data_IF_140179763390
#
_entry.id   IF_140179763390
#
_cell.length_a   1.000
_cell.length_b   1.000
_cell.length_c   1.000
_cell.angle_alpha   90.00
_cell.angle_beta   90.00
_cell.angle_gamma   90.00
#
_symmetry.space_group_name_H-M   'P 1'
#
loop_
_entity.id
_entity.type
_entity.pdbx_description
1 polymer ?
#
# COMPACT_ATOMS: atom_id res chain seq x y z
N UNK A 1 -6.28 -16.61 -14.56
CA UNK A 1 -6.99 -15.60 -13.18
C UNK A 1 -6.95 -16.38 -12.12
N UNK A 2 -7.06 -16.40 -10.50
CA UNK A 2 -6.72 -16.74 -9.36
C UNK A 2 -6.76 -18.53 -9.96
N UNK A 3 -5.14 -18.93 -10.68
CA UNK A 3 -4.44 -19.92 -10.43
C UNK A 3 -4.48 -20.60 -9.42
N UNK A 4 -5.35 -22.15 -9.21
CA UNK A 4 -5.62 -22.89 -7.93
C UNK A 4 -4.39 -23.07 -7.43
N UNK A 5 -4.19 -22.69 -6.13
CA UNK A 5 -2.88 -23.21 -5.34
C UNK A 5 -2.66 -24.57 -5.12
N UNK A 6 -4.23 -25.08 -4.58
CA UNK A 6 -4.27 -26.60 -3.78
C UNK A 6 -3.45 -27.57 -4.83
N UNK A 7 -2.67 -28.29 -4.58
CA UNK A 7 -1.76 -29.33 -5.72
C UNK A 7 -0.81 -28.60 -6.41
N UNK A 8 -0.86 -27.48 -7.04
CA UNK A 8 -0.16 -27.09 -8.09
C UNK A 8 0.82 -26.16 -7.39
N UNK A 9 0.83 -25.39 -5.98
CA UNK A 9 1.81 -24.72 -5.99
C UNK A 9 2.90 -25.37 -5.95
N UNK A 10 3.51 -26.74 -5.45
CA UNK A 10 4.48 -27.27 -5.36
C UNK A 10 4.85 -28.37 -6.19
N UNK A 11 3.43 -28.34 -7.58
CA UNK A 11 3.78 -28.95 -9.00
C UNK A 11 4.96 -28.27 -10.02
N UNK A 12 5.29 -29.32 -10.47
CA UNK A 12 6.87 -29.23 -11.31
C UNK A 12 6.13 -27.98 -12.91
N UNK A 13 7.02 -27.02 -13.48
CA UNK A 13 6.09 -26.29 -14.39
C UNK A 13 5.18 -27.29 -15.78
N UNK A 14 5.67 -28.37 -15.45
CA UNK A 14 4.58 -29.44 -16.64
C UNK A 14 3.55 -29.53 -16.11
N UNK A 15 3.25 -29.63 -14.76
CA UNK A 15 1.93 -29.68 -14.17
C UNK A 15 1.65 -28.85 -13.40
N UNK A 16 1.77 -27.58 -13.60
CA UNK A 16 0.97 -25.94 -13.64
C UNK A 16 0.58 -25.59 -14.51
N UNK A 17 0.10 -24.17 -14.41
CA UNK A 17 0.35 -22.42 -15.64
C UNK A 17 2.07 -22.38 -15.47
N UNK A 18 2.27 -22.23 -16.20
CA UNK A 18 4.28 -21.63 -16.48
C UNK A 18 3.86 -20.11 -17.67
N UNK A 19 4.98 -19.48 -17.58
CA UNK A 19 4.94 -19.23 -18.92
C UNK A 19 5.51 -19.50 -20.44
N UNK A 20 6.00 -20.78 -20.22
CA UNK A 20 5.84 -21.42 -21.24
C UNK A 20 4.62 -21.92 -21.91
N UNK A 21 3.93 -21.91 -21.39
CA UNK A 21 2.42 -22.79 -22.28
C UNK A 21 1.83 -21.75 -23.20
N UNK A 22 2.27 -20.73 -23.35
CA UNK A 22 1.54 -19.51 -24.68
C UNK A 22 2.99 -18.59 -24.59
N UNK A 23 2.49 -17.59 -25.87
CA UNK A 23 3.62 -16.59 -26.32
C UNK A 23 3.71 -15.68 -25.40
N UNK A 24 2.55 -15.32 -24.48
CA UNK A 24 2.79 -14.68 -23.41
C UNK A 24 1.51 -14.87 -22.46
N UNK A 25 1.59 -14.85 -21.04
CA UNK A 25 0.97 -15.49 -19.99
C UNK A 25 0.70 -14.48 -18.93
N UNK A 26 -0.57 -14.04 -18.48
CA UNK A 26 -0.86 -12.59 -17.24
C UNK A 26 -1.85 -13.75 -16.20
N UNK A 27 -1.17 -13.49 -15.27
CA UNK A 27 -1.88 -14.42 -14.04
C UNK A 27 -2.26 -12.79 -13.20
N UNK A 28 -3.45 -13.18 -12.77
CA UNK A 28 -3.80 -12.32 -11.65
C UNK A 28 -4.52 -12.80 -10.20
N UNK A 29 -3.79 -13.11 -9.64
CA UNK A 29 -3.67 -13.38 -8.26
C UNK A 29 -4.60 -12.73 -6.67
N UNK A 30 -5.94 -13.25 -6.26
CA UNK A 30 -6.90 -12.81 -5.71
C UNK A 30 -7.04 -13.14 -4.60
N UNK A 31 -6.80 -14.38 -4.46
CA UNK A 31 -6.56 -15.15 -3.22
C UNK A 31 -5.49 -16.23 -2.49
N UNK A 32 -4.57 -15.46 -3.29
CA UNK A 32 -3.10 -16.54 -2.96
C UNK A 32 -2.60 -16.71 -1.75
N UNK A 33 -2.81 -16.39 -0.60
CA UNK A 33 -3.00 -16.30 0.71
C UNK A 33 -4.14 -17.76 1.04
N UNK A 34 -4.87 -18.00 0.73
CA UNK A 34 -6.19 -19.13 0.63
C UNK A 34 -5.68 -19.93 -0.77
N UNK A 35 -7.04 -20.00 -1.84
CA UNK A 35 -7.00 -20.85 -2.02
C UNK A 35 -6.20 -20.76 -3.50
N UNK A 36 -5.43 -19.61 -4.09
CA UNK A 36 -4.95 -19.25 -4.72
C UNK A 36 -3.75 -19.36 -5.17
N UNK A 37 -3.13 -19.72 -6.29
CA UNK A 37 -1.52 -20.21 -6.18
C UNK A 37 -0.33 -18.84 -5.92
N UNK A 38 0.50 -19.80 -5.32
CA UNK A 38 1.44 -18.56 -3.74
C UNK A 38 2.47 -18.08 -5.02
N UNK A 39 3.02 -18.68 -5.87
CA UNK A 39 4.10 -18.79 -7.06
C UNK A 39 3.94 -17.96 -8.10
N UNK A 40 4.60 -16.72 -9.02
CA UNK A 40 4.59 -16.44 -9.80
C UNK A 40 4.30 -17.19 -10.82
N UNK A 41 3.58 -17.41 -11.83
CA UNK A 41 3.17 -18.00 -12.59
C UNK A 41 3.35 -17.79 -14.24
N UNK A 42 3.58 -16.39 -14.07
CA UNK A 42 3.12 -15.53 -15.55
C UNK A 42 4.16 -15.20 -16.30
N UNK A 43 3.75 -14.57 -17.11
CA UNK A 43 5.20 -13.49 -17.74
C UNK A 43 5.10 -12.19 -16.95
N UNK A 44 3.87 -11.74 -16.27
CA UNK A 44 3.30 -11.10 -15.62
C UNK A 44 2.54 -11.40 -14.56
N UNK A 45 2.62 -11.30 -13.34
CA UNK A 45 1.69 -11.44 -12.41
C UNK A 45 1.32 -10.49 -11.71
N UNK A 46 0.11 -10.49 -11.33
CA UNK A 46 -0.69 -8.95 -10.56
C UNK A 46 -1.34 -9.48 -9.37
N UNK A 47 -0.97 -8.80 -8.22
CA UNK A 47 -1.56 -9.57 -6.49
C UNK A 47 -2.05 -8.46 -6.56
N UNK A 48 -3.45 -8.30 -6.81
CA UNK A 48 -4.42 -7.69 -6.64
C UNK A 48 -4.73 -7.23 -4.92
N UNK A 49 -4.68 -5.79 -4.67
CA UNK A 49 -4.75 -6.08 -3.54
C UNK A 49 -3.77 -6.49 -2.08
N UNK A 50 -2.58 -7.21 -3.08
CA UNK A 50 -1.95 -7.91 -2.05
C UNK A 50 -1.60 -9.56 -2.58
N UNK A 51 -2.53 -9.43 -4.03
CA UNK A 51 -3.41 -10.75 -3.49
C UNK A 51 -3.52 -11.99 -2.57
N UNK A 52 -4.41 -10.83 -1.58
CA UNK A 52 -5.38 -11.66 -0.42
C UNK A 52 -6.59 -10.94 -0.32
N UNK A 53 -6.91 -11.42 0.25
CA UNK A 53 -8.38 -11.08 0.79
C UNK A 53 -9.13 -9.48 0.40
N UNK A 54 -9.65 -9.96 -0.43
CA UNK A 54 -9.95 -8.73 -1.13
C UNK A 54 -10.90 -7.88 -0.77
N UNK A 55 -10.89 -6.32 -0.67
CA UNK A 55 -12.00 -5.62 0.06
C UNK A 55 -13.26 -5.72 -0.45
N UNK A 56 -14.06 -6.11 0.60
CA UNK A 56 -15.77 -6.01 0.42
C UNK A 56 -16.20 -7.68 0.03
N UNK A 57 -14.92 -8.46 0.50
CA UNK A 57 -15.05 -10.03 0.31
C UNK A 57 -14.94 -10.41 2.24
N UNK A 58 -15.54 -11.62 2.86
CA UNK A 58 -16.02 -11.68 3.80
C UNK A 58 -14.07 -12.57 3.37
N UNK A 59 -13.65 -12.39 5.01
CA UNK A 59 -12.20 -13.11 5.50
C UNK A 59 -12.64 -14.86 5.36
N UNK A 60 -11.97 -15.21 4.72
CA UNK A 60 -11.94 -16.97 5.27
C UNK A 60 -10.96 -17.22 6.26
N UNK A 61 -11.19 -17.21 7.56
CA UNK A 61 -10.60 -17.58 8.29
C UNK A 61 -10.34 -19.29 8.07
N UNK A 62 -9.23 -19.40 7.91
CA UNK A 62 -8.14 -20.65 7.68
C UNK A 62 -7.52 -20.44 8.77
N UNK A 63 -7.91 -21.20 9.65
CA UNK A 63 -6.54 -21.33 11.00
C UNK A 63 -5.31 -22.24 10.46
N UNK A 64 -4.55 -21.39 10.46
CA UNK A 64 -3.01 -21.83 9.01
C UNK A 64 -2.22 -20.69 8.77
N UNK A 65 -1.42 -20.13 9.34
CA UNK A 65 -0.39 -19.23 9.28
C UNK A 65 0.68 -19.31 8.11
N UNK A 66 0.97 -18.55 7.80
CA UNK A 66 2.25 -17.58 7.17
C UNK A 66 2.10 -16.07 6.88
N UNK A 67 2.30 -15.36 7.93
CA UNK A 67 2.97 -14.38 7.68
C UNK A 67 4.34 -13.89 7.39
N UNK A 68 4.65 -13.98 6.20
CA UNK A 68 6.12 -13.82 5.63
C UNK A 68 6.00 -13.28 3.68
N UNK A 69 5.34 -12.29 3.44
CA UNK A 69 5.90 -11.68 2.49
C UNK A 69 6.94 -9.96 2.80
N UNK A 70 8.06 -10.17 3.72
CA UNK A 70 8.59 -9.48 3.40
C UNK A 70 9.27 -9.67 1.80
N UNK A 71 8.97 -8.80 0.65
CA UNK A 71 9.79 -8.77 -0.37
C UNK A 71 10.97 -8.49 -0.78
N UNK A 72 12.23 -8.84 -0.43
CA UNK A 72 13.58 -8.22 -1.22
C UNK A 72 13.47 -8.21 -2.14
N UNK A 73 13.58 -7.42 -3.05
CA UNK A 73 13.96 -6.77 -4.04
C UNK A 73 14.95 -6.23 -4.31
N UNK A 74 15.77 -7.29 -4.40
CA UNK A 74 17.10 -7.10 -4.91
C UNK A 74 17.65 -7.57 -6.17
N UNK A 75 16.88 -8.45 -7.14
CA UNK A 75 16.87 -8.98 -8.43
C UNK A 75 15.64 -9.03 -8.86
N UNK A 76 15.54 -8.10 -10.28
CA UNK A 76 14.20 -8.73 -11.11
C UNK A 76 14.72 -9.61 -12.22
N UNK A 77 14.57 -10.78 -12.39
CA UNK A 77 13.93 -11.68 -13.61
C UNK A 77 13.48 -10.97 -14.32
N UNK A 78 13.16 -11.90 -15.68
CA UNK A 78 12.29 -11.41 -16.59
C UNK A 78 10.62 -12.10 -16.43
N UNK A 79 10.36 -11.70 -15.15
CA UNK A 79 9.41 -12.04 -14.43
C UNK A 79 8.49 -10.69 -13.80
N UNK A 80 8.05 -10.20 -14.06
CA UNK A 80 7.21 -8.57 -13.31
C UNK A 80 6.03 -8.96 -12.24
N UNK A 81 6.39 -8.62 -11.49
CA UNK A 81 5.86 -8.44 -10.60
C UNK A 81 5.21 -7.12 -10.42
N UNK A 82 3.31 -6.99 -10.37
CA UNK A 82 2.76 -6.16 -10.52
C UNK A 82 1.79 -5.99 -8.98
N UNK A 83 2.02 -5.18 -8.78
CA UNK A 83 0.79 -4.71 -7.22
C UNK A 83 0.00 -3.65 -7.51
N UNK A 84 -1.53 -3.71 -7.53
CA UNK A 84 -2.40 -2.67 -7.83
C UNK A 84 -3.80 -2.88 -6.50
N UNK A 85 -3.99 -1.57 -6.25
CA UNK A 85 -5.09 -1.77 -5.11
C UNK A 85 -6.64 -1.90 -6.28
N UNK A 86 -7.58 -2.22 -5.50
CA UNK A 86 -9.32 -2.00 -5.96
C UNK A 86 -10.26 -1.46 -4.76
N UNK A 87 -11.20 -0.95 -5.68
CA UNK A 87 -11.92 -0.75 -4.37
C UNK A 87 -13.03 -2.03 -3.57
N UNK A 88 -14.25 -1.80 -2.64
CA UNK A 88 -15.05 -3.14 -2.56
C UNK A 88 -15.53 -3.24 -3.46
N UNK A 89 -16.20 -2.07 -4.48
CA UNK A 89 -17.60 -2.25 -4.94
C UNK A 89 -17.47 -1.46 -6.27
N UNK A 90 -17.57 -2.03 -7.12
CA UNK A 90 -18.36 -1.68 -8.27
C UNK A 90 -18.18 -0.08 -8.81
N UNK A 91 -17.76 0.85 -9.33
CA UNK A 91 -16.62 0.57 -10.07
C UNK A 91 -15.48 0.18 -9.21
N UNK A 92 -14.55 -0.96 -9.46
CA UNK A 92 -13.37 -1.52 -8.66
C UNK A 92 -12.01 -0.33 -9.20
N UNK A 93 -11.86 0.22 -10.03
CA UNK A 93 -10.98 1.01 -10.30
C UNK A 93 -10.72 2.12 -9.65
N UNK A 94 -9.62 2.68 -9.09
CA UNK A 94 -9.25 3.71 -7.59
C UNK A 94 -7.83 4.22 -8.86
N UNK A 95 -7.95 5.52 -8.43
CA UNK A 95 -6.45 6.10 -8.35
C UNK A 95 -5.49 5.78 -7.75
N UNK A 96 -3.79 5.64 -7.52
CA UNK A 96 -2.89 5.66 -6.51
C UNK A 96 -2.10 7.29 -6.33
N UNK A 97 -1.92 7.31 -5.32
CA UNK A 97 -1.00 8.11 -4.73
C UNK A 97 0.32 7.29 -3.76
N UNK A 98 1.26 8.01 -4.40
CA UNK A 98 2.34 7.66 -2.94
C UNK A 98 1.75 8.46 -1.85
N UNK A 99 2.13 8.30 -0.98
CA UNK A 99 2.00 9.45 0.51
C UNK A 99 3.44 8.87 0.92
N UNK A 100 3.66 10.02 1.43
CA UNK A 100 5.69 10.41 1.74
C UNK A 100 5.09 11.13 3.55
N UNK A 101 5.68 10.55 4.47
CA UNK A 101 5.96 11.50 5.89
C UNK A 101 7.39 11.13 6.21
N UNK A 102 8.27 12.24 6.37
CA UNK A 102 9.46 12.35 6.92
C UNK A 102 9.42 13.04 8.30
N UNK A 103 10.28 12.54 8.89
CA UNK A 103 10.42 12.57 10.48
C UNK A 103 11.74 14.17 10.22
N UNK A 104 11.49 14.65 10.97
CA UNK A 104 12.22 15.88 11.58
C UNK A 104 13.53 15.36 12.13
N UNK A 105 13.38 14.30 13.11
CA UNK A 105 14.00 13.37 14.21
C UNK A 105 14.08 11.90 13.98
N UNK A 106 15.07 11.33 13.67
CA UNK A 106 14.86 9.80 13.82
C UNK A 106 14.37 9.45 15.32
N UNK A 107 13.61 8.65 15.46
CA UNK A 107 13.38 7.42 16.59
C UNK A 107 13.71 6.08 16.63
N UNK A 108 13.93 5.82 17.59
CA UNK A 108 14.25 4.16 18.27
C UNK A 108 12.94 3.27 18.14
N UNK A 109 12.13 4.25 17.98
CA UNK A 109 10.58 3.42 18.02
C UNK A 109 10.02 3.41 16.80
N UNK A 110 8.67 2.60 16.13
CA UNK A 110 7.99 2.64 15.21
C UNK A 110 7.12 3.42 15.00
N UNK A 111 7.38 4.87 14.31
CA UNK A 111 6.11 5.48 14.20
C UNK A 111 5.21 4.88 13.19
N UNK A 112 3.98 5.37 13.51
CA UNK A 112 2.70 5.07 12.54
C UNK A 112 2.09 5.83 12.61
N UNK A 113 1.51 6.69 11.36
CA UNK A 113 0.62 8.05 10.96
C UNK A 113 -0.45 7.17 10.02
N UNK A 114 -2.01 7.36 10.60
CA UNK A 114 -2.90 7.13 9.57
C UNK A 114 -3.41 8.77 8.98
N UNK A 115 -3.19 8.73 7.36
CA UNK A 115 -3.20 9.54 7.07
C UNK A 115 -4.79 8.98 5.92
N UNK A 116 -5.60 10.23 5.84
CA UNK A 116 -6.93 10.19 5.06
C UNK A 116 -7.09 11.69 4.42
N UNK A 117 -7.68 11.38 2.86
CA UNK A 117 -7.60 11.39 1.76
C UNK A 117 -9.27 11.82 2.04
N UNK A 118 -9.57 13.55 2.30
CA UNK A 118 -11.15 13.93 1.77
C UNK A 118 -11.39 14.54 0.57
N UNK A 119 -12.09 13.89 -0.66
CA UNK A 119 -12.22 14.46 -1.75
C UNK A 119 -14.23 14.58 -1.20
N UNK A 120 -14.58 15.30 -2.38
CA UNK A 120 -16.20 15.79 -2.16
C UNK A 120 -17.00 14.48 -2.15
N UNK A 121 -17.25 13.67 -2.35
CA UNK A 121 -17.90 12.44 -2.25
C UNK A 121 -17.24 11.24 -1.74
N UNK A 122 -15.85 10.84 -1.16
CA UNK A 122 -15.32 9.90 -0.44
C UNK A 122 -14.05 10.19 0.70
N UNK A 123 -14.20 9.23 1.37
CA UNK A 123 -12.71 9.51 2.19
C UNK A 123 -12.37 8.04 2.49
N UNK A 124 -11.11 8.64 1.63
CA UNK A 124 -9.65 7.18 1.72
C UNK A 124 -8.49 7.40 2.78
N UNK A 125 -8.30 5.93 3.40
CA UNK A 125 -7.71 5.83 4.34
C UNK A 125 -6.57 5.06 4.23
N UNK A 126 -5.37 5.37 4.48
CA UNK A 126 -3.87 4.70 4.39
C UNK A 126 -2.83 4.52 6.07
N UNK A 127 -2.57 3.86 6.37
CA UNK A 127 -1.37 3.86 7.40
C UNK A 127 0.19 3.72 6.96
N UNK A 128 1.02 4.67 7.22
CA UNK A 128 2.28 4.87 7.27
C UNK A 128 2.75 4.73 8.31
N UNK A 129 3.42 3.49 8.22
CA UNK A 129 4.84 2.89 9.28
C UNK A 129 6.20 3.14 8.76
N UNK A 130 6.66 3.88 9.96
CA UNK A 130 8.24 4.48 9.65
C UNK A 130 9.18 3.36 10.83
N UNK A 131 9.86 2.41 10.07
CA UNK A 131 10.75 1.73 11.17
C UNK A 131 11.82 2.55 12.21
N UNK A 132 12.31 1.64 12.95
CA UNK A 132 13.28 2.09 13.84
C UNK A 132 14.51 2.63 13.04
N UNK A 133 14.99 3.86 13.61
CA UNK A 133 16.15 3.94 12.67
C UNK A 133 16.10 4.67 11.36
N UNK A 134 14.62 4.82 10.90
CA UNK A 134 14.44 5.61 9.46
C UNK A 134 13.84 6.79 9.85
N UNK A 135 14.03 7.45 8.93
CA UNK A 135 13.64 8.87 8.84
C UNK A 135 12.24 9.06 7.99
N UNK A 136 11.71 8.29 6.95
CA UNK A 136 10.97 8.54 5.78
C UNK A 136 10.17 6.97 5.93
N UNK A 137 8.51 7.09 5.71
CA UNK A 137 7.62 6.20 5.72
C UNK A 137 6.80 6.66 4.34
N UNK A 138 6.72 5.76 3.66
CA UNK A 138 5.86 5.82 2.24
C UNK A 138 4.90 4.35 2.49
N UNK A 139 3.78 4.91 1.87
CA UNK A 139 2.59 4.27 1.67
C UNK A 139 2.43 4.33 0.03
N UNK A 140 1.24 3.17 -0.47
CA UNK A 140 0.39 3.65 -1.59
C UNK A 140 -0.59 4.01 -1.16
N UNK A 141 -1.69 4.38 -1.08
CA UNK A 141 -3.23 5.11 -0.89
C UNK A 141 -3.89 4.98 -2.17
N UNK A 142 -4.75 4.39 -2.23
CA UNK A 142 -5.91 4.00 -3.16
C UNK A 142 -7.44 4.75 -2.77
N UNK A 143 -7.37 5.55 -3.73
CA UNK A 143 -8.38 6.78 -3.30
C UNK A 143 -9.64 6.64 -4.67
N UNK A 144 -10.72 6.75 -4.99
CA UNK A 144 -11.61 7.37 -5.62
C UNK A 144 -11.22 8.47 -6.59
N UNK A 145 -11.33 9.38 -6.28
CA UNK A 145 -10.84 10.70 -7.32
C UNK A 145 -9.20 11.11 -6.95
N UNK A 146 -9.54 11.20 -8.44
CA UNK A 146 -7.98 12.13 -8.26
C UNK A 146 -7.09 12.73 -7.13
N UNK A 147 -5.40 12.81 -7.34
CA UNK A 147 -5.43 13.50 -6.18
C UNK A 147 -5.36 14.65 -6.42
N UNK A 148 -5.67 15.64 -7.48
CA UNK A 148 -5.95 17.12 -8.00
C UNK A 148 -7.11 17.46 -7.21
N UNK A 149 -7.98 16.53 -7.54
CA UNK A 149 -9.65 16.57 -6.54
C UNK A 149 -9.29 16.41 -5.15
N UNK A 150 -8.51 15.74 -4.56
CA UNK A 150 -8.39 15.79 -3.54
C UNK A 150 -8.75 17.09 -2.26
N UNK A 151 -9.39 17.48 -1.54
CA UNK A 151 -9.51 18.90 -0.64
C UNK A 151 -8.80 18.82 0.33
N UNK A 152 -8.77 18.20 1.28
CA UNK A 152 -7.93 18.00 2.26
C UNK A 152 -7.61 16.84 2.64
N UNK A 153 -6.01 16.81 3.49
CA UNK A 153 -5.72 15.73 4.14
C UNK A 153 -5.79 15.74 5.67
N UNK A 154 -5.83 14.72 6.03
CA UNK A 154 -5.68 14.34 7.81
C UNK A 154 -4.97 13.62 8.29
N UNK A 155 -4.00 14.17 9.06
CA UNK A 155 -3.02 13.02 9.32
C UNK A 155 -3.02 12.94 11.24
N UNK A 156 -2.85 11.90 11.83
CA UNK A 156 -3.14 11.05 12.46
C UNK A 156 -2.16 10.53 13.43
N UNK A 157 -1.08 10.94 14.13
CA UNK A 157 0.19 10.25 14.95
C UNK A 157 -0.57 8.90 15.85
N UNK A 158 -0.46 7.29 15.55
CA UNK A 158 -0.75 6.23 16.58
C UNK A 158 0.47 6.41 17.04
N UNK A 159 0.65 6.59 18.56
CA UNK A 159 1.44 5.83 18.92
C UNK A 159 1.34 4.57 19.85
N UNK A 160 2.65 3.28 20.12
CA UNK A 160 2.43 2.34 19.91
C UNK A 160 2.25 1.97 22.28
N UNK A 161 1.41 1.74 22.48
CA UNK A 161 0.96 1.35 23.61
C UNK A 161 1.35 2.52 24.67
N UNK A 162 0.11 3.26 25.43
CA UNK A 162 -0.34 3.53 26.28
C UNK A 162 1.18 3.62 28.21
N UNK A 163 1.08 2.18 27.82
CA UNK A 163 1.81 1.86 29.63
C UNK A 163 3.16 2.21 29.47
N UNK A 164 4.41 2.08 28.60
CA UNK A 164 5.39 2.63 29.19
C UNK A 164 5.68 4.28 28.15
N UNK A 165 5.29 4.99 29.16
CA UNK A 165 5.73 6.46 28.91
C UNK A 165 7.34 6.09 28.42
N UNK A 166 7.94 6.35 27.34
CA UNK A 166 9.01 6.82 26.83
C UNK A 166 8.93 7.73 25.39
N UNK A 167 8.20 7.26 25.04
CA UNK A 167 7.57 7.95 23.61
C UNK A 167 7.40 9.77 23.51
N UNK A 168 7.96 10.48 23.35
CA UNK A 168 7.81 12.41 23.07
C UNK A 168 6.06 11.88 22.39
N UNK A 169 5.45 12.81 23.34
CA UNK A 169 3.66 12.62 22.97
C UNK A 169 3.72 13.35 21.71
N UNK A 170 4.33 13.97 20.94
CA UNK A 170 3.85 14.48 19.43
C UNK A 170 5.22 13.64 18.50
N UNK A 171 5.44 14.20 16.97
CA UNK A 171 6.00 14.16 15.96
C UNK A 171 6.23 15.19 15.28
N UNK A 172 7.11 15.63 14.87
CA UNK A 172 7.30 16.66 13.71
C UNK A 172 7.61 15.85 12.70
N UNK A 173 7.66 16.69 11.27
CA UNK A 173 8.16 16.04 9.96
C UNK A 173 7.08 17.01 8.70
N UNK A 174 7.31 16.02 7.56
CA UNK A 174 6.55 17.03 6.43
C UNK A 174 6.01 15.83 5.52
N UNK A 175 5.01 16.18 5.00
CA UNK A 175 3.97 15.05 4.59
C UNK A 175 3.99 15.84 2.87
N UNK A 176 4.03 14.78 2.00
CA UNK A 176 4.19 15.07 0.93
C UNK A 176 3.38 13.73 -0.19
N UNK A 177 2.36 13.69 -0.74
CA UNK A 177 1.65 13.48 -1.97
C UNK A 177 2.24 13.06 -3.37
N UNK A 178 2.07 12.23 -3.93
CA UNK A 178 2.68 12.06 -5.65
C UNK A 178 1.19 11.17 -6.31
N UNK A 179 0.78 11.64 -7.60
CA UNK A 179 -0.61 10.64 -8.30
C UNK A 179 0.65 9.07 -9.45
N UNK A 180 -0.16 8.81 -9.12
CA UNK A 180 0.72 7.48 -9.93
C UNK A 180 0.52 7.04 -11.04
N UNK A 181 1.04 6.86 -12.10
CA UNK A 181 2.79 6.42 -11.81
C UNK A 181 3.42 8.22 -12.27
N UNK A 182 4.30 7.69 -11.17
CA UNK A 182 5.41 8.64 -11.18
C UNK A 182 5.56 8.96 -12.60
N UNK A 183 5.53 10.29 -13.05
CA UNK A 183 6.21 10.83 -14.67
C UNK A 183 7.59 11.25 -14.06
N UNK A 184 8.46 11.26 -15.44
CA UNK A 184 9.53 11.38 -15.43
C UNK A 184 10.36 12.58 -14.47
N UNK A 185 9.39 13.33 -14.20
CA UNK A 185 9.93 14.51 -13.50
C UNK A 185 10.04 14.13 -11.40
N UNK A 186 9.09 12.84 -11.40
CA UNK A 186 8.83 12.65 -9.66
C UNK A 186 8.85 13.47 -8.82
N UNK A 187 7.82 14.40 -9.40
CA UNK A 187 7.08 16.10 -8.41
C UNK A 187 6.50 14.81 -7.40
N UNK A 188 6.95 15.27 -6.33
CA UNK A 188 5.55 15.31 -5.06
C UNK A 188 5.12 16.58 -4.65
N UNK A 189 3.95 16.50 -4.49
CA UNK A 189 3.58 17.73 -3.67
C UNK A 189 3.75 17.76 -2.30
N UNK A 190 4.54 18.28 -1.75
CA UNK A 190 4.20 18.65 -0.61
C UNK A 190 3.36 19.81 0.26
N UNK A 191 3.33 19.64 1.66
CA UNK A 191 2.76 20.59 1.82
C UNK A 191 3.71 21.79 3.39
N UNK A 192 3.61 23.24 2.52
CA UNK A 192 4.89 23.55 2.95
C UNK A 192 4.98 24.04 4.07
N UNK A 193 4.17 23.51 4.90
CA UNK A 193 4.71 24.08 6.39
C UNK A 193 5.33 22.67 6.91
N UNK A 194 6.10 22.60 8.03
CA UNK A 194 6.24 21.44 8.88
C UNK A 194 5.18 21.25 9.88
N UNK A 195 4.83 19.82 10.37
CA UNK A 195 3.72 19.72 10.77
C UNK A 195 4.06 19.06 12.48
N UNK A 196 3.20 19.66 13.48
CA UNK A 196 3.55 18.80 14.81
C UNK A 196 2.30 18.00 14.72
N UNK A 197 2.39 16.31 14.76
CA UNK A 197 1.47 15.60 15.07
C UNK A 197 1.65 15.07 16.62
N UNK A 198 0.04 15.62 17.08
CA UNK A 198 0.12 15.02 18.78
C UNK A 198 -0.66 13.70 18.81
N UNK A 199 -0.09 12.76 19.56
CA UNK A 199 -0.91 11.68 20.01
C UNK A 199 -2.12 11.63 20.07
N UNK A 200 -2.68 10.65 19.18
CA UNK A 200 -3.87 10.51 18.88
C UNK A 200 -4.93 11.22 18.29
N UNK A 201 -4.53 12.91 17.99
CA UNK A 201 -5.06 13.81 17.49
C UNK A 201 -5.05 13.89 15.94
N UNK A 202 -5.93 14.31 15.68
CA UNK A 202 -6.05 14.57 14.36
C UNK A 202 -5.91 16.31 13.39
N UNK A 203 -5.07 16.17 12.75
CA UNK A 203 -4.68 17.50 12.19
C UNK A 203 -4.81 17.39 10.33
N UNK A 204 -6.22 18.68 10.64
CA UNK A 204 -6.56 18.52 8.91
C UNK A 204 -6.11 19.80 8.29
N UNK A 205 -5.54 19.45 6.86
CA UNK A 205 -4.84 20.66 5.84
C UNK A 205 -5.33 20.82 5.23
N UNK A 206 -5.33 21.52 3.86
CA UNK A 206 -6.20 21.87 2.54
C UNK A 206 -5.09 20.93 1.67
N UNK A 207 -5.28 20.39 0.35
CA UNK A 207 -4.38 19.82 0.33
C UNK A 207 -4.64 19.96 -1.55
N UNK A 208 -3.70 21.34 -2.05
CA UNK A 208 -3.65 22.16 -3.80
C UNK A 208 -2.97 21.22 -4.24
N UNK A 209 -2.99 19.83 -4.92
CA UNK A 209 -2.61 19.31 -5.76
C UNK A 209 -2.74 19.85 -7.43
N UNK A 210 -2.22 20.40 -8.07
CA UNK A 210 -2.93 20.96 -9.39
C UNK A 210 -3.21 19.67 -10.50
N UNK A 211 -4.11 19.68 -10.94
CA UNK A 211 -4.34 18.41 -12.26
C UNK A 211 -3.66 19.11 -13.57
N UNK A 212 -2.58 18.24 -14.14
CA UNK A 212 -2.18 17.81 -15.40
C UNK A 212 -2.60 17.67 -16.61
#
# INVERSE_FOLDING_TARGET
>A
LDPAGPKYTRASPEERLDPGDALFVEAIHTDADSFGIRIPVGHIDYFVNGGKDQPGCPRFISAGVLEQAVVNMRRLPMEVNAYLMTSSSAPFCVHHSLVEFRLQKIRNVITSIEITFFSNSTKDTTKITIPKQEEVGRRLLAHRAPLCQTNSVTLKYLPKNRFWRKDESHIIGKFCAAPLPLGNNRTMFCLPQILTLYDNTELSLQLSAACA
#
